data_IF_001006296895
#
_entry.id   IF_001006296895
#
_cell.length_a   1.000
_cell.length_b   1.000
_cell.length_c   1.000
_cell.angle_alpha   90.00
_cell.angle_beta   90.00
_cell.angle_gamma   90.00
#
_symmetry.space_group_name_H-M   'P 1'
#
loop_
_entity.id
_entity.type
_entity.pdbx_description
1 polymer ?
#
# COMPACT_ATOMS: atom_id res chain seq x y z
N UNK A 1 -1.93 12.48 2.17
CA UNK A 1 -2.62 12.37 0.79
C UNK A 1 -2.18 13.38 0.08
N UNK A 2 -1.96 14.75 0.13
CA UNK A 2 -1.69 15.50 -0.68
C UNK A 2 -0.19 15.66 -0.99
N UNK A 3 0.91 14.94 -0.54
CA UNK A 3 2.36 14.66 -0.47
C UNK A 3 2.38 13.27 -1.44
N UNK A 4 1.71 12.35 -1.32
CA UNK A 4 2.22 11.93 -2.28
C UNK A 4 1.24 11.77 -3.84
N UNK A 5 -0.04 12.43 -3.50
CA UNK A 5 -0.08 13.33 -5.17
C UNK A 5 0.43 14.00 -5.77
N UNK A 6 1.41 14.90 -5.00
CA UNK A 6 2.05 16.22 -5.48
C UNK A 6 3.60 14.88 -6.59
N UNK A 7 3.89 13.88 -5.74
CA UNK A 7 5.31 13.21 -5.85
C UNK A 7 4.68 12.57 -7.62
N UNK A 8 3.34 11.97 -7.26
CA UNK A 8 2.63 11.09 -8.36
C UNK A 8 2.39 11.64 -9.96
N UNK A 9 2.16 13.13 -9.96
CA UNK A 9 2.24 14.29 -11.04
C UNK A 9 3.50 13.90 -11.91
N UNK A 10 3.17 13.50 -12.62
CA UNK A 10 4.76 12.93 -13.80
C UNK A 10 4.22 14.64 -14.54
N UNK A 11 5.52 15.45 -15.11
CA UNK A 11 5.38 16.33 -15.57
C UNK A 11 4.62 16.11 -16.47
N UNK A 12 3.30 16.78 -16.39
CA UNK A 12 2.51 16.88 -17.48
C UNK A 12 2.47 18.09 -18.43
N UNK A 13 2.93 18.12 -19.74
CA UNK A 13 1.91 18.96 -20.76
C UNK A 13 0.47 19.33 -19.89
N UNK A 14 0.44 19.81 -19.28
CA UNK A 14 -1.59 20.75 -18.88
C UNK A 14 -1.52 20.89 -20.59
N UNK A 15 -1.54 19.90 -21.41
CA UNK A 15 -2.54 20.28 -22.71
C UNK A 15 -3.73 20.34 -22.44
N UNK A 16 -4.85 21.57 -22.03
CA UNK A 16 -5.42 22.13 -22.17
C UNK A 16 -6.96 21.82 -23.46
N UNK A 17 -5.84 20.09 -23.72
CA UNK A 17 -6.95 20.00 -25.09
C UNK A 17 -7.74 18.49 -24.70
N UNK A 18 -7.90 18.66 -23.45
CA UNK A 18 -9.16 17.52 -23.37
C UNK A 18 -8.87 16.08 -23.20
N UNK A 19 -7.32 16.04 -23.46
CA UNK A 19 -6.71 14.75 -23.64
C UNK A 19 -6.65 14.26 -21.78
N UNK A 20 -7.07 12.81 -21.12
CA UNK A 20 -7.02 12.49 -20.21
C UNK A 20 -5.77 12.42 -19.89
N UNK A 21 -5.00 13.34 -18.77
CA UNK A 21 -3.53 13.23 -17.92
C UNK A 21 -3.69 11.91 -17.40
N UNK A 22 -3.19 11.24 -17.77
CA UNK A 22 -2.08 9.86 -17.72
C UNK A 22 -1.39 10.03 -15.89
N UNK A 23 -1.97 10.31 -14.69
CA UNK A 23 -1.87 10.37 -13.71
C UNK A 23 -1.19 8.72 -13.19
N UNK A 24 0.40 8.37 -13.85
CA UNK A 24 1.09 7.18 -13.79
C UNK A 24 1.13 7.02 -12.04
N UNK A 25 1.18 5.71 -11.75
CA UNK A 25 1.67 5.47 -9.80
C UNK A 25 0.61 6.04 -8.90
N UNK A 26 -0.77 6.48 -9.26
CA UNK A 26 -2.17 6.26 -8.24
C UNK A 26 -2.42 4.96 -8.21
N UNK A 27 -2.14 3.76 -8.70
CA UNK A 27 -2.00 2.35 -8.93
C UNK A 27 -1.27 1.94 -7.74
N UNK A 28 -1.42 0.24 -7.65
CA UNK A 28 -0.78 -0.64 -7.05
C UNK A 28 0.74 -0.09 -7.44
N UNK A 29 1.43 0.17 -7.93
CA UNK A 29 2.77 0.32 -8.13
C UNK A 29 2.96 1.20 -7.44
N UNK A 30 2.61 2.30 -7.09
CA UNK A 30 2.71 3.51 -5.89
C UNK A 30 2.41 3.41 -4.28
N UNK A 31 2.08 2.27 -4.11
CA UNK A 31 1.64 1.44 -3.03
C UNK A 31 2.94 2.01 -1.63
N UNK A 32 4.07 1.47 -2.17
CA UNK A 32 5.48 1.77 -1.34
C UNK A 32 5.64 2.94 -1.34
N UNK A 33 5.95 3.82 -2.60
CA UNK A 33 5.95 5.28 -2.63
C UNK A 33 4.97 5.69 -1.29
N UNK A 34 4.03 5.23 -1.44
CA UNK A 34 2.73 6.03 -0.09
C UNK A 34 2.95 5.84 0.79
N UNK A 35 3.35 4.26 1.47
CA UNK A 35 3.76 4.08 2.41
C UNK A 35 5.09 5.10 3.09
N UNK A 36 6.37 4.83 2.65
CA UNK A 36 7.63 5.90 2.51
C UNK A 36 7.19 7.42 3.00
N UNK A 37 6.41 8.14 1.91
CA UNK A 37 6.15 9.39 2.32
C UNK A 37 5.20 9.53 3.66
N UNK A 38 3.85 8.85 3.67
CA UNK A 38 2.96 8.67 4.87
C UNK A 38 3.82 8.48 5.89
N UNK A 39 5.20 7.53 6.53
CA UNK A 39 5.68 7.51 7.19
C UNK A 39 6.48 9.23 7.80
N UNK A 40 7.47 9.03 6.60
CA UNK A 40 7.98 10.45 6.70
C UNK A 40 7.44 11.70 7.03
N UNK A 41 5.93 11.64 6.38
CA UNK A 41 5.16 13.24 6.41
C UNK A 41 4.91 13.03 8.11
N UNK A 42 4.58 12.02 8.71
CA UNK A 42 4.23 11.89 10.13
C UNK A 42 5.15 11.95 11.06
N UNK A 43 6.31 11.65 10.66
CA UNK A 43 7.42 11.69 11.67
C UNK A 43 8.03 12.95 11.39
N UNK A 44 8.15 13.81 10.30
CA UNK A 44 8.58 15.36 9.75
C UNK A 44 7.56 15.88 10.82
N UNK A 45 6.25 15.67 10.21
CA UNK A 45 4.97 16.35 11.69
C UNK A 45 4.96 16.40 13.01
N UNK A 46 5.43 15.47 13.12
CA UNK A 46 5.70 15.24 14.81
C UNK A 46 7.41 15.87 15.76
N UNK A 47 8.06 15.52 14.72
CA UNK A 47 8.82 16.61 15.24
C UNK A 47 8.76 18.41 15.50
N UNK A 48 8.47 18.29 14.19
CA UNK A 48 8.16 19.77 13.75
C UNK A 48 6.70 20.43 15.39
N UNK A 49 5.97 19.68 15.49
CA UNK A 49 5.15 20.06 16.73
C UNK A 49 5.67 19.86 17.84
N UNK A 50 6.71 18.89 18.13
CA UNK A 50 7.27 18.77 19.75
C UNK A 50 8.25 19.72 19.58
N UNK A 51 9.01 20.31 18.60
CA UNK A 51 9.63 21.84 18.89
C UNK A 51 8.64 22.81 18.71
N UNK A 52 7.95 23.01 18.62
CA UNK A 52 7.07 23.98 18.69
C UNK A 52 7.28 24.95 17.57
N UNK A 53 7.76 24.13 16.48
CA UNK A 53 7.97 24.91 15.40
C UNK A 53 6.70 25.86 14.57
N UNK A 54 7.55 27.08 14.46
CA UNK A 54 6.24 27.77 13.67
C UNK A 54 4.50 27.85 14.94
N UNK A 55 4.74 27.53 16.02
CA UNK A 55 3.39 27.91 16.70
C UNK A 55 3.09 29.64 17.18
N UNK A 56 2.17 30.13 16.74
CA UNK A 56 1.65 31.03 16.77
C UNK A 56 0.91 31.32 17.94
N UNK A 57 1.28 32.55 18.96
CA UNK A 57 1.13 32.15 19.90
C UNK A 57 -0.28 33.42 19.68
N UNK A 58 -1.62 32.58 20.30
CA UNK A 58 -2.79 33.08 19.95
C UNK A 58 -3.07 33.94 21.40
N UNK A 59 -3.74 35.19 21.83
CA UNK A 59 -4.13 35.78 23.14
C UNK A 59 -5.16 34.63 24.03
N UNK A 60 -5.48 34.65 24.96
CA UNK A 60 -5.78 33.84 26.25
C UNK A 60 -7.09 34.22 26.32
N UNK A 61 -7.63 34.64 25.12
CA UNK A 61 -9.20 34.49 24.64
C UNK A 61 -9.79 33.46 23.90
N UNK A 62 -8.74 32.95 23.17
CA UNK A 62 -8.87 32.27 22.04
C UNK A 62 -8.74 30.81 22.40
N UNK A 63 -10.11 29.81 22.10
CA UNK A 63 -9.98 28.79 22.75
C UNK A 63 -9.13 27.68 21.94
N UNK A 64 -8.55 26.91 23.17
CA UNK A 64 -7.41 25.58 22.84
C UNK A 64 -7.89 24.88 21.16
N UNK A 65 -8.80 24.74 20.78
CA UNK A 65 -8.82 24.03 19.76
C UNK A 65 -8.19 24.86 18.10
N UNK A 66 -8.70 26.41 18.47
CA UNK A 66 -8.08 27.45 17.35
C UNK A 66 -7.16 27.23 17.25
N UNK A 67 -6.26 27.39 19.01
CA UNK A 67 -4.91 27.68 18.86
C UNK A 67 -4.41 26.33 18.49
N UNK A 68 -4.62 25.02 18.42
CA UNK A 68 -4.30 23.81 17.78
C UNK A 68 -4.38 23.96 16.23
N UNK A 69 -5.13 24.34 15.93
CA UNK A 69 -5.03 24.71 14.47
C UNK A 69 -4.40 25.35 13.91
N UNK A 70 -4.05 26.76 14.05
CA UNK A 70 -3.27 28.06 13.82
C UNK A 70 -1.61 26.98 14.21
N UNK A 71 -1.48 25.99 15.32
CA UNK A 71 -0.10 25.87 15.20
C UNK A 71 0.11 24.61 14.50
N UNK A 72 -0.92 24.17 13.69
CA UNK A 72 -0.82 23.09 12.84
C UNK A 72 -0.56 23.37 11.52
N UNK A 73 -0.88 24.86 10.94
CA UNK A 73 -0.14 25.42 9.75
C UNK A 73 1.09 25.53 9.05
N UNK A 74 1.51 25.61 10.01
CA UNK A 74 3.12 26.33 9.78
C UNK A 74 3.79 24.70 8.91
N UNK A 75 3.97 23.57 10.19
CA UNK A 75 4.01 22.31 9.87
C UNK A 75 3.55 22.36 8.68
N UNK A 76 2.50 22.09 8.44
CA UNK A 76 1.90 21.57 7.16
C UNK A 76 2.09 22.30 5.74
N UNK A 77 2.33 23.77 5.94
CA UNK A 77 2.76 24.46 4.88
C UNK A 77 4.62 24.33 4.12
N UNK A 78 5.27 23.71 5.32
CA UNK A 78 6.67 23.61 5.25
C UNK A 78 6.40 21.85 4.88
N UNK A 79 5.81 21.34 4.85
CA UNK A 79 5.76 20.21 4.14
C UNK A 79 5.02 19.52 3.07
N UNK A 80 4.27 20.86 2.81
CA UNK A 80 3.90 21.19 1.02
C UNK A 80 5.17 21.67 0.36
N UNK A 81 5.87 22.25 0.68
CA UNK A 81 7.07 23.44 0.10
C UNK A 81 8.04 22.14 0.13
N UNK A 82 8.39 21.32 1.36
CA UNK A 82 9.03 20.21 0.78
C UNK A 82 8.61 19.50 -0.27
N UNK A 83 7.44 18.96 -0.58
CA UNK A 83 6.92 17.94 -1.12
C UNK A 83 7.10 18.40 -2.49
N UNK A 84 6.69 19.86 -2.68
CA UNK A 84 6.81 20.73 -3.94
C UNK A 84 8.14 20.83 -4.37
N UNK A 85 9.33 20.92 -3.62
CA UNK A 85 10.81 20.82 -4.16
C UNK A 85 11.30 19.17 -4.28
N UNK A 86 10.68 18.40 -3.61
CA UNK A 86 10.91 16.51 -4.18
C UNK A 86 10.59 16.92 -5.70
N UNK A 87 9.21 17.14 -6.01
CA UNK A 87 8.96 17.25 -7.18
C UNK A 87 9.35 17.66 -8.36
N UNK A 88 10.01 19.09 -8.00
CA UNK A 88 11.31 19.84 -8.88
C UNK A 88 12.42 18.74 -9.11
N UNK A 89 12.73 18.31 -8.57
CA UNK A 89 14.33 17.74 -8.23
C UNK A 89 14.08 15.89 -9.20
N UNK A 90 12.85 15.75 -8.70
CA UNK A 90 12.14 14.48 -9.76
C UNK A 90 11.71 14.40 -11.44
N UNK A 91 11.11 16.07 -11.12
CA UNK A 91 10.78 16.71 -12.34
C UNK A 91 11.95 16.42 -13.22
N UNK A 92 12.98 17.16 -12.82
CA UNK A 92 14.18 17.48 -13.67
C UNK A 92 14.82 16.22 -14.12
N UNK A 93 15.21 15.15 -13.32
CA UNK A 93 15.47 13.62 -13.39
C UNK A 93 14.50 12.95 -14.75
N UNK A 94 13.53 13.64 -15.09
CA UNK A 94 12.58 13.26 -15.76
C UNK A 94 11.42 11.68 -15.52
N UNK A 95 11.78 11.69 -14.03
CA UNK A 95 11.24 10.46 -13.45
C UNK A 95 10.12 11.24 -12.50
N UNK A 96 9.42 10.27 -11.69
CA UNK A 96 8.49 10.49 -10.60
C UNK A 96 9.20 9.90 -9.25
N UNK A 97 9.16 10.70 -8.17
CA UNK A 97 9.41 9.56 -7.18
C UNK A 97 8.99 8.40 -6.53
N UNK A 98 7.40 8.13 -6.98
CA UNK A 98 7.41 6.32 -7.21
C UNK A 98 7.69 5.64 -8.18
N UNK A 99 7.90 6.56 -9.52
CA UNK A 99 8.34 5.86 -10.75
C UNK A 99 9.92 5.36 -10.34
N UNK A 100 10.96 6.31 -9.52
CA UNK A 100 12.16 6.13 -9.39
C UNK A 100 12.18 4.53 -8.10
N UNK A 101 10.93 4.64 -7.31
CA UNK A 101 11.42 3.55 -5.97
C UNK A 101 10.43 2.29 -6.97
N UNK A 102 9.57 2.26 -7.51
CA UNK A 102 9.25 1.18 -8.48
C UNK A 102 10.18 0.74 -9.55
N UNK A 103 11.04 1.27 -10.38
CA UNK A 103 12.27 1.01 -10.71
C UNK A 103 13.61 0.10 -9.88
N UNK A 104 13.91 1.12 -8.71
CA UNK A 104 14.54 0.50 -7.67
C UNK A 104 14.15 -0.69 -7.03
N UNK A 105 12.86 -1.37 -7.28
CA UNK A 105 12.13 -2.21 -6.40
C UNK A 105 11.67 -3.46 -7.25
N UNK A 106 11.45 -2.90 -8.66
CA UNK A 106 11.21 -4.08 -10.06
C UNK A 106 12.25 -5.67 -9.88
N UNK A 107 13.49 -5.45 -9.44
CA UNK A 107 13.99 -6.88 -9.42
C UNK A 107 13.36 -7.76 -8.25
N UNK A 108 13.04 -7.16 -7.13
CA UNK A 108 12.22 -7.66 -5.88
C UNK A 108 11.28 -7.94 -5.82
N UNK A 109 10.39 -7.58 -6.98
CA UNK A 109 9.25 -7.86 -7.46
C UNK A 109 9.01 -8.92 -8.18
N UNK A 110 10.22 -9.41 -9.10
CA UNK A 110 10.16 -10.43 -9.89
C UNK A 110 10.71 -11.34 -9.32
N UNK A 111 11.50 -10.99 -8.12
CA UNK A 111 11.56 -12.15 -7.19
C UNK A 111 10.63 -13.15 -6.53
N UNK A 112 9.95 -12.03 -5.83
CA UNK A 112 8.53 -12.42 -5.36
C UNK A 112 7.60 -13.15 -6.02
N UNK A 113 7.46 -12.75 -7.53
CA UNK A 113 6.80 -13.83 -8.33
C UNK A 113 6.30 -15.07 -9.19
N UNK A 114 8.38 -15.37 -7.97
CA UNK A 114 8.74 -16.78 -8.43
C UNK A 114 7.52 -17.52 -7.39
N UNK A 115 7.40 -18.59 -8.00
CA UNK A 115 6.52 -20.24 -7.30
C UNK A 115 7.50 -20.56 -6.04
N UNK A 116 8.48 -20.70 -6.09
CA UNK A 116 8.99 -20.98 -4.74
C UNK A 116 8.57 -19.86 -3.53
N UNK A 117 8.94 -18.31 -3.92
CA UNK A 117 8.74 -17.53 -2.89
C UNK A 117 7.08 -17.40 -2.75
N UNK A 118 6.18 -18.12 -3.54
CA UNK A 118 4.43 -17.68 -3.41
C UNK A 118 4.13 -18.91 -2.41
N UNK A 119 5.07 -20.12 -2.41
CA UNK A 119 5.00 -21.15 -1.65
C UNK A 119 5.48 -21.36 -0.37
N UNK A 120 6.62 -20.61 -0.07
CA UNK A 120 7.08 -20.20 1.18
C UNK A 120 6.15 -18.99 1.80
N UNK A 121 5.91 -18.21 1.15
CA UNK A 121 5.02 -17.15 1.83
C UNK A 121 3.60 -17.46 2.31
N UNK A 122 3.36 -18.63 1.60
CA UNK A 122 1.75 -19.01 1.72
C UNK A 122 1.95 -19.72 2.96
N UNK A 123 3.26 -20.64 3.28
CA UNK A 123 3.01 -21.76 4.29
C UNK A 123 3.50 -20.76 5.26
N UNK A 124 4.69 -19.84 5.54
CA UNK A 124 4.73 -18.88 6.70
C UNK A 124 3.11 -17.96 6.81
N UNK A 125 2.94 -17.14 6.11
CA UNK A 125 1.51 -16.95 6.52
C UNK A 125 0.08 -18.07 7.11
N UNK A 126 0.04 -18.84 6.62
CA UNK A 126 -0.83 -19.93 6.97
C UNK A 126 -0.02 -20.59 8.44
N UNK A 127 1.15 -20.83 8.74
CA UNK A 127 1.94 -21.14 9.84
C UNK A 127 1.70 -19.90 11.14
N UNK A 128 1.54 -18.94 10.89
CA UNK A 128 1.36 -17.67 11.61
C UNK A 128 -0.11 -17.97 12.36
N UNK A 129 -0.98 -18.44 11.37
CA UNK A 129 -2.39 -18.40 11.38
C UNK A 129 -2.72 -19.49 12.42
N UNK A 130 -2.16 -20.58 12.39
CA UNK A 130 -2.27 -21.36 13.46
C UNK A 130 -1.87 -20.62 14.60
N UNK A 131 -0.97 -19.70 15.08
CA UNK A 131 -0.74 -18.85 16.06
C UNK A 131 -1.56 -17.90 16.37
N UNK A 132 -2.90 -18.05 15.70
CA UNK A 132 -3.70 -17.16 15.93
C UNK A 132 -3.27 -15.33 15.39
N UNK A 133 -1.87 -15.47 14.07
CA UNK A 133 -2.03 -13.94 13.79
C UNK A 133 -2.84 -14.08 12.42
N UNK A 134 -3.45 -12.73 11.89
CA UNK A 134 -3.93 -13.10 10.97
C UNK A 134 -3.34 -12.40 10.03
N UNK A 135 -3.74 -12.91 8.81
CA UNK A 135 -2.88 -12.42 7.39
C UNK A 135 -3.16 -10.90 7.63
N UNK A 136 -3.60 -9.95 7.62
CA UNK A 136 -3.61 -8.86 7.79
C UNK A 136 -2.01 -7.91 8.14
N UNK A 137 -1.56 -9.07 9.19
CA UNK A 137 -0.23 -8.62 9.89
C UNK A 137 1.16 -8.41 8.67
N UNK A 138 0.66 -9.15 7.57
CA UNK A 138 1.66 -9.23 6.73
C UNK A 138 1.29 -8.40 5.75
N UNK A 139 0.58 -7.81 4.95
CA UNK A 139 -0.50 -7.27 4.30
C UNK A 139 0.88 -6.16 3.99
N UNK A 140 1.31 -5.13 5.09
CA UNK A 140 2.12 -4.09 4.99
C UNK A 140 3.63 -4.47 3.83
N UNK A 141 3.62 -5.61 3.71
CA UNK A 141 4.83 -6.05 2.96
C UNK A 141 4.34 -6.94 1.76
N UNK A 142 3.42 -7.95 1.79
CA UNK A 142 2.53 -8.57 0.31
C UNK A 142 1.51 -7.61 -0.27
N UNK A 143 1.10 -6.72 0.25
CA UNK A 143 -0.02 -5.64 -0.77
C UNK A 143 0.65 -4.99 -1.81
N UNK A 144 1.63 -3.79 -1.09
CA UNK A 144 2.30 -3.73 -2.16
C UNK A 144 3.23 -4.49 -3.89
N UNK A 145 3.61 -5.96 -3.33
CA UNK A 145 3.95 -6.83 -4.30
C UNK A 145 2.74 -7.43 -5.15
N UNK A 146 1.83 -7.58 -4.68
CA UNK A 146 0.21 -8.22 -4.90
C UNK A 146 -0.07 -7.41 -5.78
N UNK A 147 -0.24 -5.89 -5.86
CA UNK A 147 -1.40 -5.09 -6.49
C UNK A 147 -0.37 -4.29 -7.07
N UNK A 148 1.10 -4.29 -7.37
CA UNK A 148 1.84 -3.93 -8.24
C UNK A 148 1.98 -5.04 -9.09
N UNK A 149 1.49 -6.49 -8.88
CA UNK A 149 1.48 -7.25 -10.33
C UNK A 149 0.18 -7.00 -10.91
N UNK A 150 -1.26 -7.21 -10.20
CA UNK A 150 -1.94 -6.70 -10.81
C UNK A 150 -2.51 -5.79 -11.84
N UNK A 151 -1.96 -4.14 -11.50
CA UNK A 151 -1.31 -3.23 -11.83
C UNK A 151 -0.73 -3.27 -13.22
N UNK A 152 0.61 -4.40 -13.05
CA UNK A 152 1.28 -4.50 -14.59
C UNK A 152 0.39 -5.76 -15.70
N UNK A 153 -0.46 -6.38 -14.60
CA UNK A 153 -1.20 -7.36 -16.01
C UNK A 153 -2.47 -6.31 -16.45
N UNK A 154 -2.84 -5.78 -15.97
CA UNK A 154 -4.21 -4.80 -16.10
C UNK A 154 -3.98 -3.88 -17.75
N UNK A 155 -2.51 -3.39 -17.38
CA UNK A 155 -1.99 -2.67 -18.54
C UNK A 155 -1.55 -3.73 -19.62
N UNK A 156 -1.14 -4.79 -19.20
CA UNK A 156 -0.99 -5.63 -20.32
C UNK A 156 -2.22 -6.66 -20.89
N UNK A 157 -3.20 -6.52 -20.17
CA UNK A 157 -4.08 -6.62 -21.26
C UNK A 157 -5.28 -5.92 -21.55
N UNK A 158 -4.98 -4.91 -21.34
CA UNK A 158 -5.74 -3.22 -22.30
C UNK A 158 -4.77 -2.97 -23.32
N UNK A 159 -3.22 -3.68 -22.90
CA UNK A 159 -2.21 -3.58 -24.54
C UNK A 159 -2.48 -4.74 -25.82
N UNK A 160 -3.95 -5.55 -25.17
CA UNK A 160 -3.90 -7.22 -25.95
C UNK A 160 -2.81 -7.86 -26.07
N UNK A 161 -2.16 -7.83 -24.33
CA UNK A 161 -0.65 -9.11 -24.10
C UNK A 161 -1.00 -9.59 -22.90
N UNK A 162 -0.29 -10.69 -23.32
CA UNK A 162 -0.74 -12.11 -22.02
C UNK A 162 -0.09 -11.12 -20.84
N UNK A 163 -0.29 -11.62 -19.74
CA UNK A 163 -0.72 -11.26 -17.95
C UNK A 163 0.73 -11.89 -17.68
N UNK A 164 1.87 -11.03 -17.32
CA UNK A 164 3.10 -11.17 -16.94
C UNK A 164 3.30 -11.73 -15.70
N UNK A 165 1.93 -11.74 -14.85
CA UNK A 165 2.62 -11.45 -13.30
C UNK A 165 1.45 -12.40 -12.73
N UNK A 166 2.27 -13.69 -11.95
CA UNK A 166 1.55 -14.45 -11.33
C UNK A 166 1.01 -14.43 -9.98
N UNK A 167 2.07 -14.02 -8.93
CA UNK A 167 1.45 -13.21 -8.01
C UNK A 167 0.54 -12.03 -7.34
N UNK A 168 -1.06 -12.11 -8.00
CA UNK A 168 -1.77 -10.63 -7.85
C UNK A 168 -2.74 -10.99 -6.45
N UNK A 169 -3.45 -10.18 -5.80
CA UNK A 169 -4.32 -9.88 -4.72
C UNK A 169 -5.39 -10.98 -5.21
N UNK A 170 -6.25 -11.07 -6.83
CA UNK A 170 -7.14 -12.67 -7.14
C UNK A 170 -6.20 -13.61 -7.00
N UNK A 171 -5.31 -13.92 -7.08
CA UNK A 171 -4.37 -15.46 -6.80
C UNK A 171 -4.15 -15.40 -5.71
N UNK A 172 -3.48 -14.97 -4.89
CA UNK A 172 -3.57 -14.89 -3.59
C UNK A 172 -4.92 -15.26 -2.97
N UNK A 173 -6.43 -14.56 -3.22
CA UNK A 173 -7.34 -14.61 -2.34
C UNK A 173 -7.41 -16.38 -3.08
N UNK A 174 -8.17 -16.55 -4.41
CA UNK A 174 -8.33 -17.92 -5.02
C UNK A 174 -7.83 -18.99 -4.87
N UNK A 175 -6.34 -18.90 -4.54
CA UNK A 175 -5.18 -20.03 -4.49
C UNK A 175 -4.38 -20.30 -3.47
N UNK A 176 -4.12 -19.32 -3.04
CA UNK A 176 -3.43 -19.20 -1.68
C UNK A 176 -4.46 -19.37 -0.21
N UNK A 177 -4.95 -18.89 -0.71
CA UNK A 177 -6.03 -19.08 0.58
C UNK A 177 -7.42 -19.29 0.49
N UNK A 178 -7.82 -20.42 -0.45
CA UNK A 178 -8.90 -21.16 -0.44
C UNK A 178 -9.77 -21.73 0.53
N UNK A 179 -11.00 -21.10 0.65
CA UNK A 179 -11.65 -21.49 1.84
C UNK A 179 -11.54 -19.91 2.87
N UNK A 180 -11.03 -18.94 2.65
CA UNK A 180 -10.95 -17.70 3.42
C UNK A 180 -9.82 -18.25 4.30
N UNK A 181 -9.39 -17.00 5.39
CA UNK A 181 -8.34 -16.89 6.10
C UNK A 181 -8.19 -17.46 7.00
N UNK A 182 -7.21 -18.35 7.57
CA UNK A 182 -6.98 -19.40 7.98
C UNK A 182 -7.17 -20.93 7.31
N UNK A 183 -6.94 -21.05 5.88
CA UNK A 183 -7.15 -21.99 5.49
C UNK A 183 -8.39 -23.47 5.78
N UNK A 184 -9.58 -22.96 5.80
CA UNK A 184 -11.20 -23.13 6.52
C UNK A 184 -10.82 -24.33 5.80
N UNK A 185 -10.86 -24.29 4.63
CA UNK A 185 -11.16 -26.02 3.81
C UNK A 185 -10.21 -27.10 4.23
N UNK A 186 -9.26 -26.85 4.72
CA UNK A 186 -8.38 -27.95 5.08
C UNK A 186 -8.88 -27.97 6.67
N UNK A 187 -9.26 -27.06 8.24
CA UNK A 187 -10.44 -27.16 8.85
C UNK A 187 -11.50 -27.81 8.38
N UNK A 188 -12.25 -27.71 7.77
CA UNK A 188 -13.44 -28.48 7.22
C UNK A 188 -12.97 -29.95 6.63
N UNK A 189 -12.07 -30.51 5.95
CA UNK A 189 -11.68 -31.91 5.88
C UNK A 189 -11.55 -32.55 6.85
N UNK A 190 -10.31 -32.07 7.93
CA UNK A 190 -9.93 -32.49 9.05
C UNK A 190 -11.30 -32.80 10.13
N UNK A 191 -12.15 -32.26 10.32
CA UNK A 191 -13.21 -31.81 11.20
C UNK A 191 -14.46 -32.96 10.30
N UNK A 192 -14.46 -33.09 9.28
CA UNK A 192 -15.30 -34.45 8.20
C UNK A 192 -14.53 -35.80 8.58
N UNK A 193 -13.26 -35.82 8.99
CA UNK A 193 -12.72 -37.26 9.30
C UNK A 193 -12.35 -37.08 11.10
N UNK A 194 -12.73 -35.79 11.86
CA UNK A 194 -12.96 -36.29 13.08
C UNK A 194 -13.89 -37.57 13.71
N UNK A 195 -13.15 -38.34 14.50
CA UNK A 195 -14.20 -38.91 15.39
C UNK A 195 -15.31 -38.51 16.27
N UNK A 196 -15.59 -37.37 16.59
CA UNK A 196 -16.25 -36.23 17.33
C UNK A 196 -17.97 -36.27 16.75
N UNK A 197 -18.65 -37.11 17.00
CA UNK A 197 -19.94 -36.53 16.60
C UNK A 197 -20.37 -35.10 16.76
N UNK A 198 -19.96 -34.16 17.35
CA UNK A 198 -20.52 -33.06 17.90
C UNK A 198 -19.38 -31.89 16.58
N UNK A 199 -18.30 -32.09 16.31
CA UNK A 199 -17.20 -31.59 15.11
C UNK A 199 -17.97 -32.00 13.99
N UNK A 200 -18.61 -33.13 13.81
CA UNK A 200 -18.56 -33.51 12.17
C UNK A 200 -20.52 -32.90 11.92
N UNK A 201 -21.16 -32.50 13.14
CA UNK A 201 -22.54 -32.00 12.81
C UNK A 201 -22.49 -30.34 12.76
N UNK A 202 -21.38 -29.23 13.20
CA UNK A 202 -21.06 -28.05 13.07
C UNK A 202 -20.35 -28.02 11.54
N UNK A 203 -20.17 -28.84 11.16
CA UNK A 203 -20.03 -28.73 9.39
C UNK A 203 -20.63 -28.70 8.43
N UNK A 204 -22.37 -29.44 8.80
CA UNK A 204 -23.48 -29.59 8.09
C UNK A 204 -24.12 -28.22 8.30
N UNK A 205 -24.26 -27.28 9.49
CA UNK A 205 -24.55 -26.25 9.70
C UNK A 205 -24.67 -24.60 9.04
N UNK A 206 -23.24 -24.97 8.39
CA UNK A 206 -22.47 -23.62 8.46
C UNK A 206 -22.55 -23.69 6.75
#
# INVERSE_FOLDING_TARGET
MCGFVLTCVAPIKLAFDGKTTEISYLDGKGILAAIFISILTVELYRIMREKNFGRIKLPDSVPDSLSETFASLCPGIVLIALYSVLFIIFFNMKTTLPGWVYTKLAPAFTVADSMPFVVIMTAIVQLFWFFGVHDAAFSGILAPIRESGLSVNAAAKLAGHAMPRTFTTPFWVYFCIIGGCGSVLALAILLCKSKSKQLKQSDVSA
#
